data_IF_036463806351
#
_entry.id   IF_036463806351
#
_cell.length_a   1.000
_cell.length_b   1.000
_cell.length_c   1.000
_cell.angle_alpha   90.00
_cell.angle_beta   90.00
_cell.angle_gamma   90.00
#
_symmetry.space_group_name_H-M   'P 1'
#
loop_
_entity.id
_entity.type
_entity.pdbx_description
1 polymer ?
#
# COMPACT_ATOMS: atom_id res chain seq x y z
N UNK A 1 27.25 -16.90 -11.13
CA UNK A 1 27.04 -15.28 -11.89
C UNK A 1 25.70 -15.07 -10.17
N UNK A 2 26.30 -14.04 -9.83
CA UNK A 2 24.89 -13.81 -8.91
C UNK A 2 24.01 -12.85 -9.26
N UNK A 3 22.87 -13.15 -9.14
CA UNK A 3 21.88 -12.45 -9.90
C UNK A 3 21.49 -11.43 -8.70
N UNK A 4 21.64 -10.08 -9.24
CA UNK A 4 21.09 -9.39 -8.75
C UNK A 4 19.78 -8.70 -7.89
N UNK A 5 19.88 -9.08 -6.56
CA UNK A 5 18.49 -8.62 -5.94
C UNK A 5 18.07 -7.45 -6.19
N UNK A 6 17.48 -7.13 -6.89
CA UNK A 6 16.64 -5.65 -7.04
C UNK A 6 15.21 -5.91 -6.83
N UNK A 7 14.91 -7.31 -6.13
CA UNK A 7 13.62 -7.79 -5.95
C UNK A 7 12.62 -7.16 -4.90
N UNK A 8 11.84 -5.73 -5.93
CA UNK A 8 11.01 -5.55 -4.60
C UNK A 8 10.11 -7.06 -4.21
N UNK A 9 10.59 -7.33 -2.98
CA UNK A 9 10.22 -8.40 -2.36
C UNK A 9 8.74 -7.96 -1.87
N UNK A 10 7.62 -8.63 -2.45
CA UNK A 10 6.15 -8.28 -1.72
C UNK A 10 6.42 -8.58 -0.29
N UNK A 11 6.26 -7.74 0.56
CA UNK A 11 6.08 -8.20 1.72
C UNK A 11 4.93 -8.44 2.04
N UNK A 12 4.86 -9.78 3.29
CA UNK A 12 3.62 -10.80 3.08
C UNK A 12 3.05 -9.92 4.31
N UNK A 13 1.55 -9.26 4.28
CA UNK A 13 1.11 -8.42 5.24
C UNK A 13 -0.06 -9.23 5.22
N UNK A 14 -0.46 -9.62 7.29
CA UNK A 14 -2.18 -10.09 7.44
C UNK A 14 -3.02 -9.02 7.96
N UNK A 15 -3.64 -8.83 7.59
CA UNK A 15 -4.52 -7.39 8.47
C UNK A 15 -5.84 -7.74 8.68
N UNK A 16 -6.24 -7.96 9.85
CA UNK A 16 -7.69 -8.17 10.25
C UNK A 16 -8.26 -7.35 9.80
N UNK A 17 -9.70 -7.23 9.27
CA UNK A 17 -10.61 -6.52 8.99
C UNK A 17 -12.01 -6.85 9.18
N UNK A 18 -12.78 -5.46 9.64
CA UNK A 18 -14.03 -5.76 10.04
C UNK A 18 -14.80 -7.28 9.40
N UNK A 19 -15.74 -7.77 9.82
CA UNK A 19 -16.90 -8.73 8.97
C UNK A 19 -17.53 -8.18 7.53
N UNK A 20 -18.12 -6.82 7.87
CA UNK A 20 -18.81 -6.28 6.65
C UNK A 20 -17.65 -5.39 5.70
N UNK A 21 -16.48 -4.81 6.29
CA UNK A 21 -15.58 -4.60 5.27
C UNK A 21 -15.06 -6.12 4.80
N UNK A 22 -14.84 -7.00 4.99
CA UNK A 22 -14.40 -8.41 4.22
C UNK A 22 -15.22 -8.54 3.38
N UNK A 23 -16.83 -8.38 3.12
CA UNK A 23 -17.70 -8.90 2.69
C UNK A 23 -17.78 -7.95 1.40
N UNK A 24 -17.45 -6.82 1.93
CA UNK A 24 -17.40 -5.97 0.63
C UNK A 24 -16.39 -5.48 -0.20
N UNK A 25 -15.30 -5.91 0.31
CA UNK A 25 -14.01 -6.44 -0.28
C UNK A 25 -14.03 -7.60 -1.16
N UNK A 26 -14.39 -9.06 -0.36
CA UNK A 26 -14.93 -9.83 -1.23
C UNK A 26 -15.83 -9.36 -2.44
N UNK A 27 -16.60 -8.97 -2.19
CA UNK A 27 -18.09 -8.82 -3.41
C UNK A 27 -17.63 -7.53 -4.42
N UNK A 28 -16.46 -6.61 -4.39
CA UNK A 28 -15.75 -5.90 -5.42
C UNK A 28 -14.81 -7.05 -5.97
N UNK A 29 -14.15 -7.62 -4.97
CA UNK A 29 -13.42 -8.42 -6.05
C UNK A 29 -14.09 -9.27 -6.90
N UNK A 30 -15.06 -9.77 -6.39
CA UNK A 30 -16.06 -10.76 -7.93
C UNK A 30 -16.15 -10.13 -8.67
N UNK A 31 -16.72 -8.91 -8.43
CA UNK A 31 -17.43 -8.22 -9.45
C UNK A 31 -16.31 -7.54 -10.29
N UNK A 32 -14.85 -7.59 -9.76
CA UNK A 32 -14.32 -6.96 -11.12
C UNK A 32 -13.12 -8.09 -11.59
N UNK A 33 -13.41 -9.50 -11.24
CA UNK A 33 -12.72 -10.61 -11.17
C UNK A 33 -11.14 -10.62 -10.71
N UNK A 34 -11.24 -10.43 -9.96
CA UNK A 34 -9.84 -9.66 -8.76
C UNK A 34 -9.80 -10.32 -7.89
N UNK A 35 -8.67 -10.99 -7.03
CA UNK A 35 -8.34 -11.25 -5.76
C UNK A 35 -8.64 -9.83 -4.83
N UNK A 36 -9.11 -10.54 -3.58
CA UNK A 36 -9.28 -9.86 -2.48
C UNK A 36 -7.90 -8.78 -2.01
N UNK A 37 -7.01 -9.35 -2.24
CA UNK A 37 -5.32 -9.13 -2.14
C UNK A 37 -5.25 -8.01 -3.34
N UNK A 38 -5.72 -7.60 -4.40
CA UNK A 38 -5.33 -7.15 -4.88
C UNK A 38 -6.05 -5.73 -4.77
N UNK A 39 -7.81 -5.88 -4.48
CA UNK A 39 -8.90 -4.79 -4.01
C UNK A 39 -7.86 -3.91 -2.89
N UNK A 40 -7.05 -4.59 -1.79
CA UNK A 40 -6.39 -3.98 -1.18
C UNK A 40 -5.18 -3.47 -1.41
N UNK A 41 -4.36 -3.99 -1.89
CA UNK A 41 -3.44 -3.50 -2.34
C UNK A 41 -4.19 -1.43 -3.76
N UNK A 42 -4.74 -1.87 -4.53
CA UNK A 42 -5.33 -0.70 -4.78
C UNK A 42 -5.86 0.28 -4.23
N UNK A 43 -7.00 -0.23 -2.78
CA UNK A 43 -7.32 1.24 -1.63
C UNK A 43 -6.14 1.38 -0.64
N UNK A 44 -4.90 0.93 -1.02
CA UNK A 44 -3.74 1.36 -0.42
C UNK A 44 -2.97 2.28 -1.08
N UNK A 45 -3.17 2.56 -2.68
CA UNK A 45 -2.22 2.70 -3.48
C UNK A 45 -3.08 3.95 -3.82
N UNK A 46 -4.55 4.26 -3.53
CA UNK A 46 -5.36 5.28 -3.82
C UNK A 46 -5.47 5.79 -2.55
N UNK A 47 -5.09 5.15 -1.62
CA UNK A 47 -5.60 6.40 -0.13
C UNK A 47 -4.07 7.15 0.07
N UNK A 48 -2.95 6.32 -0.48
CA UNK A 48 -1.66 6.95 -0.17
C UNK A 48 -1.50 7.90 -1.33
N UNK A 49 -2.02 8.34 -2.13
CA UNK A 49 -1.73 8.76 -4.01
C UNK A 49 -3.06 10.32 -3.37
N UNK A 50 -4.13 9.56 -2.47
CA UNK A 50 -4.76 11.22 -2.37
C UNK A 50 -4.29 11.86 -0.70
N UNK A 51 -3.42 11.27 0.05
CA UNK A 51 -2.76 12.01 0.66
C UNK A 51 -1.69 12.99 -0.16
N UNK A 52 -1.87 14.47 0.60
CA UNK A 52 -1.15 15.13 -0.12
C UNK A 52 0.70 14.60 -0.13
N UNK A 53 1.31 14.59 -1.14
CA UNK A 53 2.71 14.02 -1.15
C UNK A 53 3.60 14.94 0.03
N UNK A 54 4.24 14.08 1.30
CA UNK A 54 4.18 14.33 2.14
C UNK A 54 5.46 15.20 1.77
N UNK A 55 4.95 16.55 1.84
CA UNK A 55 5.67 17.50 1.67
C UNK A 55 7.05 17.26 2.47
N UNK A 56 7.96 17.29 1.57
CA UNK A 56 9.84 17.27 2.32
C UNK A 56 9.42 17.60 3.41
N UNK A 57 9.87 16.37 4.41
CA UNK A 57 10.38 16.92 5.67
C UNK A 57 11.31 17.98 5.99
N UNK A 58 11.07 18.97 5.97
CA UNK A 58 11.61 19.92 6.31
C UNK A 58 12.78 19.76 7.06
N UNK A 59 13.69 19.32 6.26
CA UNK A 59 14.96 19.40 7.17
C UNK A 59 15.07 20.92 8.29
N UNK A 60 14.66 20.83 9.32
CA UNK A 60 15.17 22.09 9.96
C UNK A 60 16.54 22.31 9.60
N UNK A 61 16.57 23.80 9.04
CA UNK A 61 18.53 24.01 9.09
C UNK A 61 19.15 23.59 10.33
N UNK A 62 20.19 22.96 10.68
CA UNK A 62 21.03 23.25 11.44
C UNK A 62 22.25 23.79 10.80
N UNK A 63 22.14 25.02 10.47
CA UNK A 63 22.92 25.96 9.76
C UNK A 63 24.26 25.71 11.29
N UNK A 64 25.43 25.71 11.09
CA UNK A 64 26.82 26.46 11.35
C UNK A 64 26.68 26.91 12.91
N UNK A 65 27.42 26.34 13.46
CA UNK A 65 28.82 26.74 13.96
C UNK A 65 29.51 25.60 14.58
#
# INVERSE_FOLDING_TARGET
MARPKNQKQPARLTVTLDENDYKEVCALAANNDVSAAWVIRRAVQDYLGRLPAPEAATTPASGMK
#
